data_IF_600373342234
#
_entry.id   IF_600373342234
#
_cell.length_a   1.000
_cell.length_b   1.000
_cell.length_c   1.000
_cell.angle_alpha   90.00
_cell.angle_beta   90.00
_cell.angle_gamma   90.00
#
_symmetry.space_group_name_H-M   'P 1'
#
loop_
_entity.id
_entity.type
_entity.pdbx_description
1 polymer ?
#
# COMPACT_ATOMS: atom_id res chain seq x y z
N UNK A 1 -37.30 33.98 38.08
CA UNK A 1 -37.50 32.01 38.60
C UNK A 1 -37.77 31.52 37.49
N UNK A 2 -37.88 31.77 36.29
CA UNK A 2 -38.33 30.75 35.23
C UNK A 2 -36.88 30.82 34.63
N UNK A 3 -35.71 31.11 34.73
CA UNK A 3 -34.46 30.91 34.54
C UNK A 3 -34.08 29.49 34.74
N UNK A 4 -34.14 29.09 35.82
CA UNK A 4 -34.12 27.98 36.62
C UNK A 4 -34.60 26.54 35.72
N UNK A 5 -36.21 26.67 35.52
CA UNK A 5 -36.64 25.75 35.06
C UNK A 5 -36.17 25.30 33.80
N UNK A 6 -36.59 26.58 33.10
CA UNK A 6 -35.70 26.67 31.61
C UNK A 6 -34.62 26.13 31.22
N UNK A 7 -33.11 26.46 32.10
CA UNK A 7 -32.50 25.75 32.21
C UNK A 7 -32.89 24.14 32.46
N UNK A 8 -33.27 23.30 33.34
CA UNK A 8 -33.75 22.46 33.71
C UNK A 8 -34.03 21.72 32.78
N UNK A 9 -35.23 22.20 31.76
CA UNK A 9 -35.35 21.70 30.50
C UNK A 9 -34.79 21.76 29.50
N UNK A 10 -33.72 22.26 28.67
CA UNK A 10 -32.87 22.15 28.20
C UNK A 10 -31.08 21.94 28.38
N UNK A 11 -31.32 21.45 29.67
CA UNK A 11 -29.91 20.38 29.99
C UNK A 11 -29.95 19.16 29.57
N UNK A 12 -30.99 18.65 29.01
CA UNK A 12 -30.77 17.36 28.06
C UNK A 12 -30.25 17.82 27.11
N UNK A 13 -30.43 18.50 26.12
CA UNK A 13 -29.97 18.92 24.65
C UNK A 13 -28.69 19.89 24.75
N UNK A 14 -28.24 20.49 25.79
CA UNK A 14 -26.89 20.94 25.97
C UNK A 14 -26.56 19.97 26.26
N UNK A 15 -26.42 18.68 27.15
CA UNK A 15 -25.61 17.77 27.38
C UNK A 15 -25.51 16.88 26.39
N UNK A 16 -26.46 16.47 25.19
CA UNK A 16 -26.20 15.75 24.18
C UNK A 16 -25.26 16.62 23.36
N UNK A 17 -25.50 18.05 22.82
CA UNK A 17 -24.94 18.38 21.61
C UNK A 17 -23.29 18.87 22.65
N UNK A 18 -23.12 18.85 23.65
CA UNK A 18 -21.79 18.68 24.07
C UNK A 18 -20.99 17.28 23.75
N UNK A 19 -21.75 16.39 24.73
CA UNK A 19 -21.11 14.79 24.63
C UNK A 19 -20.88 14.54 22.87
N UNK A 20 -21.91 14.89 21.55
CA UNK A 20 -22.03 15.27 20.25
C UNK A 20 -20.60 15.60 19.75
N UNK A 21 -20.63 16.88 20.32
CA UNK A 21 -19.12 17.76 19.45
C UNK A 21 -17.74 17.04 20.16
N UNK A 22 -17.90 16.35 21.68
CA UNK A 22 -16.73 15.83 22.04
C UNK A 22 -16.71 14.82 21.37
N UNK A 23 -17.52 13.81 21.17
CA UNK A 23 -17.46 12.53 20.63
C UNK A 23 -16.87 12.71 19.13
N UNK A 24 -17.06 13.62 18.51
CA UNK A 24 -16.73 14.67 16.87
C UNK A 24 -15.49 14.21 17.12
N UNK A 25 -14.92 15.28 17.82
CA UNK A 25 -13.93 15.91 17.82
C UNK A 25 -12.42 14.59 18.28
N UNK A 26 -12.79 14.10 19.25
CA UNK A 26 -11.66 12.74 19.76
C UNK A 26 -11.87 11.86 18.64
N UNK A 27 -13.08 11.81 18.31
CA UNK A 27 -13.13 10.41 17.04
C UNK A 27 -12.14 10.86 15.72
N UNK A 28 -12.26 12.58 15.32
CA UNK A 28 -11.23 12.84 14.24
C UNK A 28 -9.67 12.86 14.53
N UNK A 29 -9.51 13.55 15.69
CA UNK A 29 -8.67 13.07 16.74
C UNK A 29 -7.71 11.55 16.19
N UNK A 30 -8.32 10.53 16.79
CA UNK A 30 -8.48 8.95 17.15
C UNK A 30 -8.25 8.63 15.51
N UNK A 31 -9.11 8.65 14.14
CA UNK A 31 -9.31 8.28 13.08
C UNK A 31 -8.22 8.95 12.54
N UNK A 32 -7.47 10.30 12.72
CA UNK A 32 -6.04 10.77 11.92
C UNK A 32 -5.26 9.88 11.90
N UNK A 33 -5.05 9.94 13.58
CA UNK A 33 -4.03 8.62 14.02
C UNK A 33 -3.76 7.33 13.56
N UNK A 34 -5.04 6.81 13.81
CA UNK A 34 -4.96 5.62 12.97
C UNK A 34 -4.54 5.32 11.64
N UNK A 35 -5.39 5.66 10.85
CA UNK A 35 -5.06 6.15 9.34
C UNK A 35 -3.55 6.13 8.88
N UNK A 36 -3.34 7.61 10.07
CA UNK A 36 -1.98 7.56 9.34
C UNK A 36 -0.78 6.44 9.63
N UNK A 37 -1.10 5.50 10.99
CA UNK A 37 -0.14 4.41 11.14
C UNK A 37 -0.39 3.36 10.20
N UNK A 38 -1.66 3.02 10.30
CA UNK A 38 -2.24 1.75 9.11
C UNK A 38 -1.35 2.11 7.72
N UNK A 39 -1.43 3.65 7.33
CA UNK A 39 -1.10 3.91 6.18
C UNK A 39 0.30 4.02 6.18
N UNK A 40 1.36 4.15 6.82
CA UNK A 40 2.68 4.23 7.12
C UNK A 40 2.83 2.32 7.22
N UNK A 41 2.65 1.39 8.09
CA UNK A 41 2.70 0.25 8.00
C UNK A 41 2.37 -0.60 6.64
N UNK A 42 1.08 -0.23 6.05
CA UNK A 42 0.68 -0.91 4.81
C UNK A 42 1.52 -0.41 3.57
N UNK A 43 1.52 1.18 3.50
CA UNK A 43 2.70 1.71 2.45
C UNK A 43 3.92 1.13 2.17
N UNK A 44 4.30 1.01 3.48
CA UNK A 44 5.90 0.18 3.75
C UNK A 44 5.94 -1.39 3.12
N UNK A 45 4.76 -2.27 3.46
CA UNK A 45 5.26 -3.34 3.04
C UNK A 45 4.83 -3.33 1.56
N UNK A 46 3.79 -2.86 1.07
CA UNK A 46 3.50 -2.70 -0.93
C UNK A 46 5.12 -1.99 -1.24
N UNK A 47 5.61 -1.04 -0.27
CA UNK A 47 6.75 -0.20 -1.18
C UNK A 47 8.21 -1.08 -0.89
N UNK A 48 8.07 -1.61 -0.10
CA UNK A 48 9.14 -2.83 0.13
C UNK A 48 9.02 -4.00 -1.03
N UNK A 49 8.20 -4.49 -1.00
CA UNK A 49 7.78 -5.69 -2.76
C UNK A 49 8.24 -4.80 -3.74
N UNK A 50 7.26 -3.83 -3.94
CA UNK A 50 8.31 -3.26 -5.25
C UNK A 50 9.24 -2.71 -5.91
N UNK A 51 9.70 -2.47 -4.55
CA UNK A 51 11.68 -2.01 -4.37
C UNK A 51 11.96 -3.11 -4.91
N UNK A 52 11.98 -4.47 -4.07
CA UNK A 52 12.29 -5.82 -4.40
C UNK A 52 12.43 -6.28 -6.08
N UNK A 53 10.69 -6.04 -6.78
CA UNK A 53 10.79 -6.60 -7.55
C UNK A 53 10.99 -5.63 -8.64
N UNK A 54 11.58 -4.61 -8.58
CA UNK A 54 12.17 -3.62 -9.54
C UNK A 54 13.47 -3.51 -9.66
N UNK A 55 13.97 -3.77 -8.31
CA UNK A 55 15.59 -3.74 -8.48
C UNK A 55 16.35 -5.40 -9.11
N UNK A 56 15.77 -6.38 -8.27
CA UNK A 56 15.32 -7.52 -8.91
C UNK A 56 15.47 -7.53 -10.31
N UNK A 57 14.39 -6.91 -11.20
CA UNK A 57 14.42 -6.79 -12.78
C UNK A 57 15.77 -6.14 -13.48
N UNK A 58 15.98 -4.76 -12.46
CA UNK A 58 17.35 -3.83 -12.91
C UNK A 58 18.47 -4.72 -12.92
N UNK A 59 18.62 -5.48 -11.53
CA UNK A 59 20.14 -6.61 -12.18
C UNK A 59 19.86 -7.28 -13.00
N UNK A 60 18.95 -8.24 -13.30
CA UNK A 60 18.82 -9.21 -14.74
C UNK A 60 18.86 -8.26 -15.70
N UNK A 61 18.32 -7.06 -16.25
CA UNK A 61 18.56 -6.84 -17.00
C UNK A 61 20.35 -5.90 -17.27
N UNK A 62 21.18 -5.61 -16.37
CA UNK A 62 22.24 -5.02 -16.18
C UNK A 62 23.00 -6.78 -16.60
N UNK A 63 22.60 -7.60 -15.97
CA UNK A 63 23.58 -9.30 -16.46
C UNK A 63 23.46 -9.04 -17.58
N UNK A 64 21.92 -9.64 -18.45
CA UNK A 64 21.92 -9.60 -19.94
C UNK A 64 22.95 -8.10 -20.71
N UNK A 65 22.97 -7.23 -20.10
CA UNK A 65 23.84 -6.18 -20.74
C UNK A 65 25.49 -6.61 -20.88
N UNK A 66 25.67 -7.32 -19.95
CA UNK A 66 27.19 -8.07 -19.62
C UNK A 66 27.61 -9.25 -20.72
N UNK A 67 26.08 -10.09 -20.41
CA UNK A 67 26.51 -11.62 -20.41
C UNK A 67 24.36 -11.44 -21.53
N UNK A 68 24.61 -11.32 -23.20
CA UNK A 68 23.41 -11.49 -23.66
C UNK A 68 22.68 -13.35 -23.46
N UNK A 69 23.69 -14.17 -23.84
CA UNK A 69 23.25 -15.45 -23.62
C UNK A 69 22.17 -16.04 -22.26
N UNK A 70 22.53 -15.03 -20.87
CA UNK A 70 22.12 -15.91 -19.92
C UNK A 70 20.39 -15.21 -19.92
N UNK A 71 20.20 -14.32 -20.11
CA UNK A 71 18.64 -13.91 -20.36
C UNK A 71 18.15 -13.97 -21.92
N UNK A 72 17.01 -14.68 -21.80
CA UNK A 72 16.20 -15.04 -22.96
C UNK A 72 15.29 -14.08 -23.41
N UNK A 73 15.49 -13.55 -24.81
CA UNK A 73 14.65 -12.31 -25.31
C UNK A 73 13.36 -11.70 -24.91
N UNK A 74 12.58 -13.06 -24.85
CA UNK A 74 11.05 -12.69 -23.60
C UNK A 74 11.73 -12.66 -22.10
N UNK A 75 11.91 -13.19 -21.69
CA UNK A 75 12.36 -12.45 -20.36
C UNK A 75 12.63 -10.87 -20.34
N UNK A 76 13.58 -10.61 -21.21
CA UNK A 76 13.85 -9.27 -21.26
C UNK A 76 12.91 -8.45 -21.19
N UNK A 77 11.72 -8.44 -22.01
CA UNK A 77 10.92 -7.74 -22.44
C UNK A 77 9.96 -7.67 -20.97
N UNK A 78 10.06 -8.75 -20.43
CA UNK A 78 8.39 -9.21 -19.54
C UNK A 78 9.65 -8.39 -17.80
N UNK A 79 11.02 -8.14 -18.02
CA UNK A 79 11.54 -7.55 -16.96
C UNK A 79 11.88 -6.32 -16.98
N UNK A 80 11.86 -5.50 -18.30
CA UNK A 80 11.39 -4.12 -18.54
C UNK A 80 9.61 -4.10 -18.12
N UNK A 81 9.15 -4.49 -18.45
CA UNK A 81 7.37 -4.83 -17.84
C UNK A 81 6.97 -4.40 -16.24
N UNK A 82 7.88 -5.23 -15.61
CA UNK A 82 8.20 -5.39 -14.17
C UNK A 82 8.53 -4.04 -13.78
N UNK A 83 9.14 -3.00 -13.85
CA UNK A 83 9.96 -1.80 -13.67
C UNK A 83 9.05 -1.06 -14.27
N UNK A 84 8.10 -1.08 -15.56
CA UNK A 84 7.25 -0.05 -16.03
C UNK A 84 6.04 -0.22 -15.25
N UNK A 85 5.73 -1.47 -14.98
CA UNK A 85 4.34 -1.44 -14.07
C UNK A 85 5.12 -0.78 -12.16
N UNK A 86 5.43 -1.03 -11.92
CA UNK A 86 6.30 -0.67 -10.87
C UNK A 86 6.34 1.24 -10.77
N UNK A 87 6.91 1.68 -12.00
CA UNK A 87 6.96 3.35 -12.20
C UNK A 87 5.75 3.84 -12.32
N UNK A 88 4.45 3.08 -12.64
CA UNK A 88 3.08 3.16 -12.70
C UNK A 88 2.32 2.97 -11.17
N UNK A 89 3.20 2.79 -10.43
CA UNK A 89 2.32 2.59 -9.05
C UNK A 89 2.24 4.46 -8.54
N UNK A 90 0.94 4.86 -8.41
CA UNK A 90 1.20 5.98 -7.67
C UNK A 90 1.67 6.69 -6.32
N UNK A 91 2.40 7.57 -6.13
CA UNK A 91 3.73 7.83 -5.36
C UNK A 91 2.45 8.92 -4.03
N UNK A 92 1.49 9.38 -4.72
CA UNK A 92 0.44 10.30 -4.15
C UNK A 92 -0.37 9.45 -3.58
N UNK A 93 -1.35 9.99 -2.22
CA UNK A 93 -2.85 9.15 -1.86
C UNK A 93 -3.54 9.36 -2.89
N UNK A 94 -4.25 8.35 -3.83
CA UNK A 94 -5.17 8.08 -4.79
C UNK A 94 -5.96 7.12 -4.06
N UNK A 95 -7.26 7.11 -3.64
CA UNK A 95 -8.15 6.43 -3.46
C UNK A 95 -8.58 5.03 -4.72
N UNK A 96 -8.33 5.46 -5.57
CA UNK A 96 -8.69 4.98 -7.06
C UNK A 96 -7.26 4.03 -7.57
N UNK A 97 -5.98 4.19 -7.00
CA UNK A 97 -5.55 3.44 -7.06
C UNK A 97 -5.12 2.18 -7.50
N UNK A 98 -6.09 1.47 -6.78
CA UNK A 98 -5.57 -0.08 -6.32
C UNK A 98 -4.49 -0.79 -5.93
N UNK A 99 -3.78 0.03 -5.33
CA UNK A 99 -2.41 -0.39 -4.72
C UNK A 99 -1.99 -2.18 -4.87
N UNK A 100 -3.17 -2.57 -3.81
CA UNK A 100 -3.17 -4.09 -3.75
C UNK A 100 -3.12 -5.27 -5.33
N UNK A 101 -4.48 -4.48 -6.01
CA UNK A 101 -4.17 -5.28 -7.04
C UNK A 101 -2.91 -5.35 -8.30
N UNK A 102 -2.26 -3.80 -8.08
CA UNK A 102 -1.23 -3.47 -8.85
C UNK A 102 0.02 -4.34 -8.62
N UNK A 103 0.17 -4.56 -6.57
CA UNK A 103 0.94 -5.17 -6.45
C UNK A 103 1.15 -6.37 -6.87
N UNK A 104 -0.03 -7.54 -6.83
CA UNK A 104 -0.89 -8.17 -7.29
C UNK A 104 -0.02 -9.07 -8.23
N UNK A 105 -0.40 -8.38 -8.97
CA UNK A 105 0.26 -8.00 -10.63
C UNK A 105 1.76 -8.12 -11.13
N UNK A 106 2.31 -7.10 -10.31
CA UNK A 106 3.41 -7.21 -10.20
C UNK A 106 4.51 -8.42 -9.89
N UNK A 107 4.01 -8.82 -8.53
CA UNK A 107 4.81 -10.22 -8.04
C UNK A 107 4.09 -11.67 -9.16
N UNK A 108 2.88 -11.75 -9.85
CA UNK A 108 2.91 -12.84 -10.80
C UNK A 108 3.47 -12.22 -12.03
N UNK A 109 3.85 -11.06 -12.86
CA UNK A 109 5.09 -10.92 -13.66
C UNK A 109 6.44 -11.56 -13.05
N UNK A 110 6.78 -11.17 -11.85
CA UNK A 110 7.97 -11.23 -11.19
C UNK A 110 7.52 -13.10 -11.30
N UNK A 111 6.97 -13.54 -10.46
CA UNK A 111 7.36 -15.36 -10.72
C UNK A 111 7.28 -15.71 -12.14
N UNK A 112 6.43 -15.51 -12.73
CA UNK A 112 6.56 -15.64 -14.42
C UNK A 112 7.78 -15.85 -14.87
N UNK A 113 8.61 -14.54 -15.06
CA UNK A 113 10.07 -14.11 -15.28
C UNK A 113 10.95 -15.21 -14.71
N UNK A 114 10.85 -15.26 -12.70
CA UNK A 114 11.49 -16.37 -12.01
C UNK A 114 11.91 -17.69 -12.77
N UNK A 115 10.56 -18.23 -12.75
CA UNK A 115 10.67 -19.57 -13.90
C UNK A 115 11.20 -19.39 -15.07
N UNK A 116 11.01 -18.34 -15.90
CA UNK A 116 11.65 -18.80 -17.45
C UNK A 116 13.35 -18.36 -16.98
N UNK A 117 13.70 -17.75 -15.93
CA UNK A 117 15.05 -17.78 -15.61
C UNK A 117 15.46 -18.77 -14.89
N UNK A 118 14.94 -19.60 -14.15
CA UNK A 118 15.29 -21.05 -13.67
C UNK A 118 15.48 -20.88 -12.23
N UNK A 119 15.38 -19.84 -11.89
CA UNK A 119 15.86 -18.85 -10.30
C UNK A 119 14.75 -19.35 -9.31
N UNK A 120 14.63 -20.06 -8.37
CA UNK A 120 13.84 -20.41 -7.36
C UNK A 120 14.51 -19.14 -5.92
N UNK A 121 13.30 -18.13 -5.90
CA UNK A 121 13.75 -17.36 -4.68
C UNK A 121 13.05 -17.86 -3.41
N UNK A 122 14.49 -18.09 -2.62
CA UNK A 122 13.84 -18.92 -1.48
C UNK A 122 13.63 -18.10 -0.30
N UNK A 123 13.89 -16.85 -0.64
CA UNK A 123 13.77 -15.44 0.34
C UNK A 123 12.03 -15.71 0.61
N UNK A 124 11.50 -15.61 2.07
CA UNK A 124 10.16 -15.28 2.50
C UNK A 124 9.87 -14.12 1.30
N UNK A 125 9.21 -14.71 0.14
CA UNK A 125 8.34 -13.45 -0.67
C UNK A 125 7.80 -12.83 -0.06
N UNK A 126 8.03 -11.24 -0.43
CA UNK A 126 7.92 -10.11 0.61
C UNK A 126 6.38 -10.30 0.58
N UNK A 127 5.74 -10.57 1.84
CA UNK A 127 5.00 -11.65 2.57
C UNK A 127 3.44 -10.93 1.94
N UNK A 128 2.65 -12.06 1.86
CA UNK A 128 0.84 -12.44 1.72
C UNK A 128 0.35 -11.46 2.71
N UNK A 129 0.75 -9.58 2.77
CA UNK A 129 0.58 -8.76 4.45
C UNK A 129 -0.88 -8.49 3.76
N UNK A 130 -1.59 -8.56 3.03
CA UNK A 130 -2.58 -8.62 1.88
C UNK A 130 -3.62 -9.28 2.61
N UNK A 131 -3.84 -10.12 4.21
CA UNK A 131 -4.62 -10.79 4.72
C UNK A 131 -4.97 -9.82 5.60
N UNK A 132 -5.84 -9.22 5.44
CA UNK A 132 -7.05 -8.07 6.46
C UNK A 132 -8.36 -8.76 6.06
#
# INVERSE_FOLDING_TARGET
MDDFFDRAVNFEEEYERAGYAEGLEAGRKLGAAEGRELGIEHGFDIGKDLGFYRGWAQEWLRAASAHPDIVPARALKKLQAIIDAVNDVPTINDENANYEARAKSIQLKFKTVSAMLGVSISTELPSNSLSY
#
